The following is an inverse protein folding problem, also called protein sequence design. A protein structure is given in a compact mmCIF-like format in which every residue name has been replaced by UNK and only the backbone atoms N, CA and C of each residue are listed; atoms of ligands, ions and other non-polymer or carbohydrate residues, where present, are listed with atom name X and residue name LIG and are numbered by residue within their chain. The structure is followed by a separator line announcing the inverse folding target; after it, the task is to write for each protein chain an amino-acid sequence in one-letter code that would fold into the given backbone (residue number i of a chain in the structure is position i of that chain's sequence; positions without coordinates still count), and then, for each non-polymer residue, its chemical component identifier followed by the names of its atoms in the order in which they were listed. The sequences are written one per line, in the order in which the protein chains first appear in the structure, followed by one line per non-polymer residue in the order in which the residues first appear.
data_IF_569977352394
#
_entry.id   IF_569977352394
#
_cell.length_a   1.000
_cell.length_b   1.000
_cell.length_c   1.000
_cell.angle_alpha   90.00
_cell.angle_beta   90.00
_cell.angle_gamma   90.00
#
_symmetry.space_group_name_H-M   'P 1'
#
loop_
_entity.id
_entity.type
_entity.pdbx_description
1 polymer ?
#
# COMPACT_ATOMS: atom_id res chain seq x y z
N UNK A 1 -7.85 -18.83 15.78
CA UNK A 1 -9.69 -18.15 16.41
C UNK A 1 -9.81 -17.06 15.42
N UNK A 2 -11.10 -16.70 14.96
CA UNK A 2 -11.12 -15.87 14.38
C UNK A 2 -11.77 -14.92 14.82
N UNK A 3 -11.95 -13.44 15.54
CA UNK A 3 -12.77 -12.62 16.05
C UNK A 3 -13.63 -12.08 15.31
N UNK A 4 -14.94 -11.40 15.82
CA UNK A 4 -15.84 -10.90 15.18
C UNK A 4 -15.78 -9.57 14.82
N UNK A 5 -15.90 -8.61 13.76
CA UNK A 5 -16.21 -7.44 13.33
C UNK A 5 -15.85 -6.44 14.35
N UNK A 6 -17.53 -6.76 15.36
CA UNK A 6 -17.54 -5.82 16.50
C UNK A 6 -16.71 -5.56 17.84
N UNK A 7 -15.95 -6.92 17.52
CA UNK A 7 -14.96 -7.05 18.80
C UNK A 7 -13.59 -5.76 18.53
N UNK A 8 -13.81 -5.45 17.50
CA UNK A 8 -12.21 -4.43 16.89
C UNK A 8 -12.78 -3.12 17.60
N UNK A 9 -11.80 -3.10 18.72
CA UNK A 9 -11.38 -1.66 19.21
C UNK A 9 -10.60 -0.72 18.21
N UNK A 10 -11.42 0.51 18.03
CA UNK A 10 -10.10 1.58 17.45
C UNK A 10 -9.02 1.76 17.88
N UNK A 11 -7.89 1.71 16.78
CA UNK A 11 -6.24 2.16 17.52
C UNK A 11 -5.96 0.68 18.53
N UNK A 12 -6.59 -0.45 18.16
CA UNK A 12 -6.36 -1.58 18.52
C UNK A 12 -4.97 -2.32 18.08
N UNK A 13 -5.16 -1.81 16.31
CA UNK A 13 -3.96 -2.60 15.79
C UNK A 13 -4.14 -4.35 15.32
N UNK A 14 -5.15 -4.97 16.24
CA UNK A 14 -5.32 -5.87 16.21
C UNK A 14 -5.47 -6.67 14.37
N UNK A 15 -4.66 -7.90 14.24
CA UNK A 15 -4.46 -8.66 13.34
C UNK A 15 -5.45 -10.19 13.32
N UNK A 16 -6.46 -10.19 14.56
CA UNK A 16 -7.23 -11.54 15.10
C UNK A 16 -8.31 -11.38 13.91
N UNK A 17 -8.72 -10.26 13.67
CA UNK A 17 -10.12 -10.71 13.12
C UNK A 17 -10.32 -10.55 11.27
N UNK A 18 -10.16 -11.83 11.00
CA UNK A 18 -10.24 -12.02 9.49
C UNK A 18 -10.85 -11.85 8.81
N UNK A 19 -12.08 -11.26 8.69
CA UNK A 19 -13.16 -10.70 7.84
C UNK A 19 -12.50 -9.27 7.53
N UNK A 20 -12.36 -8.51 8.73
CA UNK A 20 -11.81 -7.00 8.64
C UNK A 20 -10.64 -6.98 8.09
N UNK A 21 -9.26 -7.87 8.36
CA UNK A 21 -8.30 -8.10 7.73
C UNK A 21 -8.44 -8.30 6.31
N UNK A 22 -9.53 -9.23 6.23
CA UNK A 22 -9.39 -9.67 4.90
C UNK A 22 -9.99 -8.38 3.86
N UNK A 23 -10.97 -8.09 4.50
CA UNK A 23 -11.54 -6.83 3.73
C UNK A 23 -10.39 -5.15 3.36
N UNK A 24 -10.01 -5.54 3.91
CA UNK A 24 -8.42 -4.23 4.63
C UNK A 24 -7.08 -4.28 3.80
N UNK A 25 -6.75 -6.10 3.53
CA UNK A 25 -5.95 -6.28 3.33
C UNK A 25 -5.71 -7.25 2.36
N UNK A 26 -6.32 -7.59 1.71
CA UNK A 26 -6.29 -8.06 0.25
C UNK A 26 -6.65 -7.45 -0.78
N UNK A 27 -6.17 -7.92 -1.97
CA UNK A 27 -7.00 -7.57 -3.47
C UNK A 27 -8.00 -8.20 -3.44
N UNK A 28 -8.59 -9.10 -3.13
CA UNK A 28 -10.27 -9.32 -3.21
C UNK A 28 -11.21 -8.94 -2.29
N UNK A 29 -10.71 -8.72 -1.47
CA UNK A 29 -11.45 -7.56 -0.42
C UNK A 29 -11.42 -6.02 -1.43
N UNK A 30 -10.67 -5.62 -1.20
CA UNK A 30 -10.32 -4.25 -2.36
C UNK A 30 -11.82 -4.31 -3.54
N UNK A 31 -10.96 -4.91 -4.08
CA UNK A 31 -11.71 -5.06 -5.32
C UNK A 31 -13.68 -5.35 -5.43
N UNK A 32 -13.92 -6.42 -4.83
CA UNK A 32 -15.55 -6.30 -3.74
C UNK A 32 -15.99 -4.69 -3.09
N UNK A 33 -15.03 -4.50 -2.49
CA UNK A 33 -15.54 -3.20 -2.03
C UNK A 33 -15.66 -2.05 -2.97
N UNK A 34 -14.97 -1.98 -4.03
CA UNK A 34 -14.97 -0.94 -5.01
C UNK A 34 -15.53 -1.19 -6.17
N UNK A 35 -16.61 -2.36 -5.75
CA UNK A 35 -17.68 -2.63 -7.18
C UNK A 35 -17.00 -3.28 -8.31
N UNK A 36 -15.82 -3.68 -8.25
CA UNK A 36 -14.97 -3.89 -9.96
C UNK A 36 -16.11 -5.18 -10.63
N UNK A 37 -15.88 -4.99 -11.97
CA UNK A 37 -16.78 -6.03 -12.65
C UNK A 37 -16.25 -7.45 -12.85
N UNK A 38 -14.72 -6.73 -13.24
CA UNK A 38 -13.97 -8.34 -14.02
C UNK A 38 -13.29 -9.04 -12.56
N UNK A 39 -12.86 -10.52 -12.85
CA UNK A 39 -12.08 -11.08 -11.76
C UNK A 39 -10.47 -10.66 -11.09
N UNK A 40 -10.96 -10.18 -10.18
CA UNK A 40 -9.90 -9.89 -9.02
C UNK A 40 -8.40 -10.13 -9.46
N UNK A 41 -7.84 -11.38 -9.83
CA UNK A 41 -6.72 -11.67 -10.48
C UNK A 41 -6.15 -10.79 -11.63
N UNK A 42 -7.09 -10.53 -12.38
CA UNK A 42 -6.92 -9.90 -13.89
C UNK A 42 -7.38 -8.56 -13.62
N UNK A 43 -8.07 -7.85 -12.58
CA UNK A 43 -8.72 -6.30 -12.76
C UNK A 43 -7.17 -5.32 -12.79
N UNK A 44 -7.28 -5.02 -14.23
CA UNK A 44 -6.56 -3.62 -14.33
C UNK A 44 -6.84 -2.43 -13.51
N UNK A 45 -7.68 -2.15 -13.05
CA UNK A 45 -8.17 -0.76 -11.83
C UNK A 45 -7.38 -1.60 -10.46
N UNK A 46 -7.25 -2.89 -10.07
CA UNK A 46 -6.97 -3.30 -8.84
C UNK A 46 -5.10 -3.15 -9.30
N UNK A 47 -4.84 -3.20 -10.09
CA UNK A 47 -3.34 -3.59 -10.09
C UNK A 47 -2.75 -1.70 -10.67
N UNK A 48 -3.46 -1.29 -10.60
CA UNK A 48 -3.07 0.41 -10.50
C UNK A 48 -3.33 1.26 -9.96
N UNK A 49 -4.39 0.73 -8.90
CA UNK A 49 -4.77 1.45 -7.56
C UNK A 49 -3.57 1.56 -5.92
N UNK A 50 -3.04 0.56 -6.47
CA UNK A 50 -1.96 0.40 -5.64
C UNK A 50 -0.38 0.10 -5.98
N UNK A 51 0.58 0.95 -5.57
CA UNK A 51 1.83 0.61 -5.33
C UNK A 51 2.22 -0.91 -5.76
N UNK A 52 3.20 -0.99 -6.23
CA UNK A 52 3.08 -2.08 -6.90
C UNK A 52 3.80 -3.18 -5.81
N UNK A 53 4.37 -3.27 -5.10
CA UNK A 53 4.87 -3.70 -3.33
C UNK A 53 3.59 -3.81 -3.16
N UNK A 54 2.85 -2.95 -2.50
CA UNK A 54 1.20 -3.24 -1.83
C UNK A 54 0.62 -4.12 -2.83
N UNK A 55 0.07 -4.20 -4.08
CA UNK A 55 -0.49 -4.47 -4.92
C UNK A 55 0.20 -6.37 -4.44
N UNK A 56 0.92 -6.25 -4.96
CA UNK A 56 1.88 -7.95 -4.78
C UNK A 56 1.72 -8.43 -3.41
N UNK A 57 1.77 -7.46 -1.89
CA UNK A 57 1.62 -8.06 -0.59
C UNK A 57 0.06 -9.00 -0.39
N UNK A 58 -1.08 -7.58 -0.65
CA UNK A 58 -2.20 -7.14 -0.85
C UNK A 58 -2.81 -9.11 -1.58
N UNK A 59 -2.38 -9.35 -2.76
CA UNK A 59 -2.45 -10.55 -3.61
C UNK A 59 -1.70 -12.22 -2.65
N UNK A 60 -0.77 -11.61 -1.96
CA UNK A 60 -0.07 -12.94 -1.69
C UNK A 60 0.12 -13.36 0.16
N UNK A 61 -0.44 -12.08 1.18
CA UNK A 61 -0.41 -12.35 2.38
C UNK A 61 -1.27 -13.07 2.71
N UNK A 62 -1.15 -13.48 4.30
CA UNK A 62 -1.71 -14.24 5.53
C UNK A 62 -3.49 -14.56 5.27
N UNK A 63 -3.87 -13.11 5.01
CA UNK A 63 -5.55 -12.84 4.95
C UNK A 63 -6.25 -13.16 3.48
N UNK A 64 -5.20 -14.08 3.08
CA UNK A 64 -5.98 -14.33 1.38
C UNK A 64 -6.53 -15.49 1.91
N UNK A 65 -7.66 -15.74 1.24
CA UNK A 65 -8.01 -17.16 0.81
C UNK A 65 -7.43 -17.89 -0.37
N UNK A 66 -7.54 -16.94 -1.25
CA UNK A 66 -6.55 -17.71 -2.70
C UNK A 66 -5.76 -16.33 -2.77
N UNK A 67 -4.59 -16.90 -3.27
CA UNK A 67 -3.28 -16.31 -3.17
C UNK A 67 -2.93 -15.68 -4.75
N UNK A 68 -2.64 -14.72 -5.51
CA UNK A 68 -2.50 -13.80 -7.12
C UNK A 68 -1.67 -14.92 -7.62
N UNK A 69 -1.61 -16.31 -7.87
CA UNK A 69 -0.78 -17.75 -8.63
C UNK A 69 0.88 -16.72 -9.39
N UNK A 70 0.78 -15.35 -9.94
CA UNK A 70 1.92 -15.18 -10.75
C UNK A 70 1.83 -13.77 -10.53
N UNK A 71 2.63 -13.40 -8.83
CA UNK A 71 2.59 -11.66 -8.66
C UNK A 71 3.85 -12.03 -9.52
N UNK A 72 3.65 -9.83 -9.88
CA UNK A 72 4.60 -9.17 -10.67
C UNK A 72 5.99 -9.40 -9.56
N UNK A 73 7.37 -9.25 -9.88
CA UNK A 73 8.88 -8.84 -9.27
C UNK A 73 8.38 -7.47 -8.86
N UNK A 74 9.17 -7.24 -7.97
CA UNK A 74 9.23 -5.71 -7.51
C UNK A 74 10.73 -5.15 -6.82
N UNK A 75 10.61 -3.95 -7.37
CA UNK A 75 11.93 -3.58 -5.81
C UNK A 75 11.56 -2.87 -4.74
N UNK A 76 11.62 -3.50 -3.93
CA UNK A 76 11.85 -2.92 -2.55
C UNK A 76 11.66 -1.45 -2.26
N UNK A 77 10.68 -0.83 -1.49
CA UNK A 77 10.85 0.65 -1.11
C UNK A 77 11.42 1.01 -0.31
N UNK A 78 12.73 2.06 -0.72
CA UNK A 78 13.30 2.77 0.38
C UNK A 78 13.57 4.20 0.56
N UNK A 79 13.67 4.45 1.59
CA UNK A 79 13.87 6.40 2.06
C UNK A 79 14.77 6.79 1.47
N UNK A 80 14.12 7.58 0.90
CA UNK A 80 15.20 8.36 -0.21
C UNK A 80 16.21 9.52 0.59
N UNK A 81 16.27 9.43 2.18
CA UNK A 81 17.46 9.90 2.80
C UNK A 81 18.49 8.98 3.19
N UNK A 82 17.94 8.28 3.95
CA UNK A 82 18.69 7.25 4.91
C UNK A 82 18.59 6.29 4.14
N UNK A 83 18.23 5.50 3.36
CA UNK A 83 18.26 3.84 2.22
C UNK A 83 17.88 2.85 2.94
N UNK A 84 16.99 3.28 4.32
CA UNK A 84 16.37 2.35 5.10
C UNK A 84 15.27 1.86 4.01
N UNK A 85 14.90 0.12 4.57
CA UNK A 85 13.89 0.00 3.86
C UNK A 85 12.29 -0.02 4.60
N UNK A 86 11.35 0.31 3.52
CA UNK A 86 10.49 0.52 3.80
C UNK A 86 9.46 -0.21 3.45
N UNK A 87 8.73 -0.56 4.30
CA UNK A 87 7.39 -2.26 3.83
C UNK A 87 6.44 -1.15 3.93
N UNK A 88 5.46 -0.77 2.40
CA UNK A 88 4.67 -0.16 2.47
C UNK A 88 3.69 -0.45 2.30
N UNK A 89 3.22 -2.08 3.03
CA UNK A 89 1.58 -2.85 3.56
C UNK A 89 1.75 -1.53 4.68
N UNK A 90 2.81 -2.14 5.56
CA UNK A 90 2.76 -2.28 7.23
C UNK A 90 3.27 -0.82 7.80
N UNK A 91 4.76 -0.52 7.61
CA UNK A 91 5.92 0.56 7.56
C UNK A 91 5.11 1.72 8.07
N UNK A 92 5.84 3.06 8.71
CA UNK A 92 5.28 3.50 8.98
C UNK A 92 6.39 4.29 7.76
N UNK A 93 5.67 5.71 7.10
CA UNK A 93 6.12 6.29 5.96
C UNK A 93 5.31 7.57 5.48
N UNK A 94 5.93 8.66 5.01
CA UNK A 94 5.50 10.03 3.79
C UNK A 94 5.92 9.14 2.19
N UNK A 95 5.00 9.87 1.54
CA UNK A 95 5.02 10.05 0.56
C UNK A 95 5.23 11.00 -0.44
N UNK A 96 5.34 12.12 -1.72
CA UNK A 96 5.80 13.19 -2.08
C UNK A 96 5.94 13.00 -3.47
N UNK A 97 5.19 13.25 -4.93
CA UNK A 97 5.64 13.15 -5.65
C UNK A 97 6.82 12.47 -6.17
N UNK A 98 6.19 11.14 -5.73
CA UNK A 98 7.24 10.09 -5.89
C UNK A 98 8.07 9.75 -5.11
N UNK A 99 8.85 10.22 -3.84
CA UNK A 99 9.40 10.25 -2.66
C UNK A 99 9.00 9.53 -1.90
N UNK A 100 9.67 8.54 -1.52
CA UNK A 100 9.35 8.08 -0.04
C UNK A 100 10.50 8.51 1.14
N UNK A 101 9.70 8.85 2.30
CA UNK A 101 11.10 8.90 3.44
C UNK A 101 10.01 7.94 4.58
N UNK A 102 11.30 7.51 5.19
CA UNK A 102 10.44 6.89 6.37
C UNK A 102 10.42 7.47 7.57
N UNK A 103 9.82 7.39 8.97
CA UNK A 103 9.39 8.20 9.79
C UNK A 103 10.42 8.87 10.43
N UNK A 104 11.31 8.45 10.57
CA UNK A 104 12.66 8.53 11.49
C UNK A 104 13.37 9.93 10.49
N UNK A 105 12.82 10.34 9.05
CA UNK A 105 13.40 11.20 8.12
C UNK A 105 12.22 11.97 7.45
N UNK A 106 11.52 13.09 8.45
CA UNK A 106 10.30 13.68 7.81
C UNK A 106 10.69 14.54 6.74
N UNK A 107 9.89 15.19 6.16
CA UNK A 107 10.07 15.71 4.84
C UNK A 107 9.57 17.37 5.30
N UNK A 108 10.85 17.87 5.47
CA UNK A 108 10.96 19.03 6.00
C UNK A 108 10.33 20.47 5.02
N UNK A 109 9.92 21.69 5.40
CA UNK A 109 9.13 22.47 4.11
C UNK A 109 9.78 22.68 3.15
N UNK A 110 11.05 22.85 3.26
CA UNK A 110 12.86 23.12 2.36
C UNK A 110 12.08 22.05 1.28
N UNK A 111 12.54 20.86 2.15
CA UNK A 111 12.72 19.57 1.14
C UNK A 111 11.60 19.30 0.34
N UNK A 112 9.94 19.67 0.63
CA UNK A 112 8.62 19.65 -0.02
C UNK A 112 8.91 20.48 -1.04
N UNK A 113 9.18 21.90 -0.79
CA UNK A 113 9.04 22.87 -1.75
C UNK A 113 10.22 22.53 -2.81
N UNK A 114 11.28 22.14 -2.74
CA UNK A 114 12.64 21.90 -3.33
C UNK A 114 11.80 20.23 -4.50
N UNK A 115 11.12 19.04 -3.84
CA UNK A 115 10.52 17.72 -4.54
C UNK A 115 9.70 18.17 -5.42
N UNK A 116 8.65 19.25 -4.87
CA UNK A 116 7.45 19.34 -5.89
C UNK A 116 7.97 20.69 -7.36
N UNK A 117 9.25 21.10 -7.19
CA UNK A 117 9.80 22.34 -7.87
C UNK A 117 10.66 21.31 -8.46
N UNK A 118 10.84 19.93 -7.96
CA UNK A 118 11.55 19.37 -9.26
C UNK A 118 10.93 18.24 -10.06
N UNK A 119 9.55 17.95 -9.54
CA UNK A 119 8.64 16.84 -9.57
C UNK A 119 8.05 17.77 -10.89
N UNK A 120 7.23 19.06 -10.89
CA UNK A 120 7.00 20.37 -12.11
C UNK A 120 7.53 19.69 -13.09
N UNK A 121 9.42 20.16 -12.54
CA UNK A 121 9.86 20.07 -14.01
C UNK A 121 10.31 19.05 -14.82
N UNK A 122 10.12 17.79 -14.18
CA UNK A 122 9.93 16.98 -14.63
C UNK A 122 9.03 16.19 -15.72
N UNK A 123 7.80 16.74 -14.93
CA UNK A 123 6.30 16.31 -15.87
C UNK A 123 5.74 17.20 -16.95
N UNK A 124 6.34 18.58 -16.52
CA UNK A 124 5.50 19.61 -17.11
C UNK A 124 4.06 19.91 -16.19
N UNK A 125 4.19 21.33 -16.40
CA UNK A 125 2.83 21.99 -15.68
C UNK A 125 1.84 21.53 -16.68
N UNK A 126 1.00 20.39 -16.64
CA UNK A 126 -0.50 19.80 -17.22
C UNK A 126 -1.17 21.00 -17.05
#
# INVERSE_FOLDING_TARGET
MCGNESEYMMFSYSRDICSRNHRRFTLCGSHHTEEHEDDWKTCKKCREDFELEMYVWYGTNEYNFEKLPNPPAFEPTYCSKCGERIILPDGGYSSLCGVYRCDNCPITEKEREEIIRKYKSKHGDK
#
